data_IF_307014119860
#
_entry.id   IF_307014119860
#
_cell.length_a   1.000
_cell.length_b   1.000
_cell.length_c   1.000
_cell.angle_alpha   90.00
_cell.angle_beta   90.00
_cell.angle_gamma   90.00
#
_symmetry.space_group_name_H-M   'P 1'
#
loop_
_entity.id
_entity.type
_entity.pdbx_description
1 polymer ?
#
# COMPACT_ATOMS: atom_id res chain seq x y z
N UNK A 1 11.16 -10.19 0.64
CA UNK A 1 9.70 -11.30 0.89
C UNK A 1 8.87 -10.85 0.51
N UNK A 2 7.91 -11.41 0.17
CA UNK A 2 7.00 -11.07 -0.80
C UNK A 2 5.17 -11.98 0.10
N UNK A 3 4.46 -11.23 0.07
CA UNK A 3 3.38 -11.91 0.95
C UNK A 3 1.96 -11.21 0.52
N UNK A 4 1.07 -11.85 0.34
CA UNK A 4 -0.39 -11.79 -0.18
C UNK A 4 -1.73 -12.59 1.14
N UNK A 5 -3.05 -12.38 0.74
CA UNK A 5 -3.65 -12.99 2.02
C UNK A 5 -4.34 -14.05 0.41
N UNK A 6 -4.32 -13.90 -0.56
CA UNK A 6 -4.83 -14.63 -1.75
C UNK A 6 -3.60 -15.59 -2.28
N UNK A 7 -3.66 -16.85 -2.24
CA UNK A 7 -2.78 -18.06 -2.75
C UNK A 7 -3.24 -17.93 -4.20
N UNK A 8 -4.16 -17.41 -4.89
CA UNK A 8 -4.27 -17.89 -6.36
C UNK A 8 -2.92 -16.44 -6.47
N UNK A 9 -3.18 -15.44 -6.21
CA UNK A 9 -2.59 -14.32 -6.14
C UNK A 9 -1.10 -14.80 -6.34
N UNK A 10 -0.52 -15.22 -5.17
CA UNK A 10 0.83 -15.42 -4.68
C UNK A 10 1.42 -16.69 -6.18
N UNK A 11 0.37 -17.95 -6.28
CA UNK A 11 0.76 -18.19 -7.95
C UNK A 11 1.21 -17.15 -9.03
N UNK A 12 0.79 -16.07 -9.20
CA UNK A 12 1.37 -15.25 -10.01
C UNK A 12 2.74 -14.73 -9.64
N UNK A 13 2.51 -14.34 -8.42
CA UNK A 13 4.19 -13.95 -8.31
C UNK A 13 5.16 -15.03 -8.61
N UNK A 14 4.90 -16.50 -7.51
CA UNK A 14 5.88 -17.55 -8.02
C UNK A 14 6.41 -17.72 -10.15
N UNK A 15 5.59 -17.55 -10.39
CA UNK A 15 5.44 -17.26 -12.40
C UNK A 15 6.49 -16.57 -12.13
N UNK A 16 6.36 -15.41 -11.81
CA UNK A 16 7.03 -14.42 -12.81
C UNK A 16 8.47 -14.05 -11.99
N UNK A 17 8.64 -14.60 -10.73
CA UNK A 17 9.75 -14.85 -10.07
C UNK A 17 11.01 -15.67 -11.18
N UNK A 18 10.05 -17.08 -11.52
CA UNK A 18 10.82 -18.07 -12.49
C UNK A 18 11.25 -17.94 -13.71
N UNK A 19 9.98 -17.16 -14.40
CA UNK A 19 10.32 -16.73 -15.61
C UNK A 19 11.32 -15.39 -15.72
N UNK A 20 11.58 -15.03 -14.50
CA UNK A 20 12.95 -13.72 -14.78
C UNK A 20 14.42 -14.33 -13.88
N UNK A 21 13.79 -15.56 -13.52
CA UNK A 21 15.23 -15.88 -12.61
C UNK A 21 15.54 -15.38 -11.59
N UNK A 22 14.04 -14.59 -11.11
CA UNK A 22 14.90 -14.11 -9.94
C UNK A 22 14.67 -15.26 -8.43
N UNK A 23 14.76 -14.61 -7.09
CA UNK A 23 14.06 -15.97 -5.63
C UNK A 23 13.97 -14.66 -5.10
N UNK A 24 12.78 -15.05 -4.09
CA UNK A 24 11.94 -14.38 -3.19
C UNK A 24 11.29 -15.56 -2.44
N UNK A 25 11.62 -15.37 -0.70
CA UNK A 25 10.63 -15.96 -0.32
C UNK A 25 9.30 -15.43 -0.23
N UNK A 26 8.39 -16.01 -0.45
CA UNK A 26 6.70 -15.80 -0.58
C UNK A 26 5.91 -16.74 0.19
N UNK A 27 5.20 -16.32 0.77
CA UNK A 27 4.32 -15.89 2.21
C UNK A 27 2.92 -15.93 1.93
N UNK A 28 2.22 -16.50 2.46
CA UNK A 28 0.66 -16.53 2.34
C UNK A 28 0.43 -15.61 4.18
N UNK A 29 -0.19 -14.48 4.14
CA UNK A 29 -0.11 -14.02 5.30
C UNK A 29 -1.22 -12.58 5.19
N UNK A 30 -1.53 -12.48 6.09
CA UNK A 30 -2.61 -10.79 6.41
C UNK A 30 -1.87 -9.85 6.88
N UNK A 31 -1.85 -8.60 6.08
CA UNK A 31 -1.34 -7.61 6.28
C UNK A 31 -1.74 -6.85 7.58
N UNK A 32 -2.69 -7.18 8.62
CA UNK A 32 -3.66 -6.67 9.84
C UNK A 32 -2.38 -7.80 10.66
N UNK A 33 -1.83 -9.05 10.58
CA UNK A 33 -1.40 -9.47 11.29
C UNK A 33 0.28 -10.17 11.35
N UNK A 34 0.77 -9.29 10.41
CA UNK A 34 2.30 -9.67 10.33
C UNK A 34 2.95 -10.57 11.13
N UNK A 35 3.04 -10.55 12.28
CA UNK A 35 3.37 -11.48 14.15
C UNK A 35 3.60 -13.11 13.33
N UNK A 36 2.49 -13.32 12.19
CA UNK A 36 1.48 -14.68 11.94
C UNK A 36 2.82 -15.17 10.87
N UNK A 37 3.47 -14.48 10.15
CA UNK A 37 4.20 -14.77 8.91
C UNK A 37 5.23 -14.12 8.85
N UNK A 38 5.76 -13.40 9.72
CA UNK A 38 7.07 -12.94 9.95
C UNK A 38 7.69 -13.01 11.46
N UNK A 39 6.82 -13.25 12.80
CA UNK A 39 6.91 -12.70 13.59
C UNK A 39 7.78 -11.91 13.78
N UNK A 40 8.59 -11.73 14.90
CA UNK A 40 9.55 -10.07 15.18
C UNK A 40 10.17 -9.68 14.08
N UNK A 41 10.26 -10.28 13.23
CA UNK A 41 11.23 -9.75 11.75
C UNK A 41 10.55 -8.19 11.84
N UNK A 42 12.10 -7.68 11.29
CA UNK A 42 12.07 -6.12 10.94
C UNK A 42 12.44 -5.99 9.71
N UNK A 43 11.68 -5.14 8.89
CA UNK A 43 12.85 -4.80 7.72
C UNK A 43 13.77 -3.51 7.37
N UNK A 44 14.27 -3.62 6.39
CA UNK A 44 14.71 -2.06 6.43
C UNK A 44 14.10 -1.35 5.64
N UNK A 45 13.23 -2.01 4.41
CA UNK A 45 12.46 -1.37 3.50
C UNK A 45 10.80 -2.18 3.37
N UNK A 46 10.01 -1.06 3.79
CA UNK A 46 8.70 -1.89 3.22
C UNK A 46 7.69 -1.14 1.78
N UNK A 47 7.72 -2.22 1.24
CA UNK A 47 6.43 -1.63 0.27
C UNK A 47 5.01 -2.22 0.43
N UNK A 48 4.19 -1.26 0.66
CA UNK A 48 3.05 -1.41 0.84
C UNK A 48 1.87 -0.70 -0.21
N UNK A 49 1.47 -1.62 -0.81
CA UNK A 49 0.54 -1.58 -2.33
C UNK A 49 -0.81 -2.06 -1.61
N UNK A 50 -1.35 -1.34 -1.14
CA UNK A 50 -2.58 -1.40 -0.11
C UNK A 50 -3.86 -1.50 -1.04
N UNK A 51 -4.66 -2.52 -0.57
CA UNK A 51 -6.25 -2.60 -0.79
C UNK A 51 -6.71 -1.50 -1.14
N UNK A 52 -7.47 -1.34 -2.38
CA UNK A 52 -8.07 0.17 -2.63
C UNK A 52 -9.14 -0.19 -3.57
N UNK A 53 -9.94 0.95 -3.59
CA UNK A 53 -11.09 1.33 -4.39
C UNK A 53 -10.80 0.51 -6.08
N UNK A 54 -9.07 0.83 -6.52
CA UNK A 54 -8.61 1.31 -7.60
C UNK A 54 -9.41 2.06 -8.70
N UNK A 55 -9.86 3.51 -8.20
CA UNK A 55 -10.67 4.53 -8.98
C UNK A 55 -9.58 4.95 -10.10
N UNK A 56 -8.11 4.65 -9.74
CA UNK A 56 -7.62 5.25 -10.84
C UNK A 56 -7.50 3.99 -12.29
N UNK A 57 -7.54 3.18 -11.85
CA UNK A 57 -7.45 1.70 -12.88
C UNK A 57 -9.10 1.51 -13.81
N UNK A 58 -9.82 2.57 -13.40
CA UNK A 58 -11.27 2.08 -14.15
C UNK A 58 -11.10 2.17 -15.92
N UNK A 59 -9.81 2.82 -16.31
CA UNK A 59 -9.41 2.79 -18.01
C UNK A 59 -9.02 1.41 -18.21
N UNK A 60 -8.75 0.59 -17.61
CA UNK A 60 -8.39 -0.55 -17.72
C UNK A 60 -9.63 -2.08 -17.16
N UNK A 61 -10.56 -1.44 -16.05
CA UNK A 61 -10.92 -2.59 -15.59
C UNK A 61 -12.61 -1.11 -15.44
N UNK A 62 -13.24 -1.41 -16.47
CA UNK A 62 -14.28 -0.26 -16.39
C UNK A 62 -15.46 -1.03 -15.25
N UNK A 63 -15.48 -2.05 -15.18
CA UNK A 63 -16.47 -2.51 -14.33
C UNK A 63 -16.20 -2.15 -12.77
N UNK A 64 -15.10 -1.60 -12.45
CA UNK A 64 -14.86 -1.04 -11.02
C UNK A 64 -16.55 -0.12 -10.86
N UNK A 65 -16.44 0.50 -11.69
CA UNK A 65 -17.83 1.50 -11.72
C UNK A 65 -18.76 1.07 -11.08
N UNK A 66 -19.27 0.05 -11.13
CA UNK A 66 -20.54 -0.69 -11.30
C UNK A 66 -20.50 -2.04 -9.95
N UNK A 67 -19.35 -1.97 -9.40
CA UNK A 67 -19.03 -3.01 -8.38
C UNK A 67 -18.63 -2.50 -6.92
N UNK A 68 -18.02 -0.95 -7.32
CA UNK A 68 -18.02 -0.70 -6.27
C UNK A 68 -18.85 0.60 -5.65
N UNK A 69 -19.48 0.82 -4.41
CA UNK A 69 -20.35 1.31 -4.07
C UNK A 69 -19.69 2.39 -2.75
N UNK A 70 -20.01 3.43 -2.45
CA UNK A 70 -19.51 4.49 -1.56
C UNK A 70 -19.11 3.86 -0.39
N UNK A 71 -20.25 3.48 -0.07
CA UNK A 71 -19.78 2.46 1.62
C UNK A 71 -18.15 1.56 1.51
N UNK A 72 -18.27 1.01 0.33
CA UNK A 72 -16.88 0.14 0.78
C UNK A 72 -15.72 1.53 0.84
N UNK A 73 -15.38 2.67 0.15
CA UNK A 73 -14.40 3.40 0.37
C UNK A 73 -14.00 3.33 1.89
N UNK A 74 -15.37 4.06 2.57
CA UNK A 74 -14.74 3.99 4.29
C UNK A 74 -14.35 2.56 4.68
N UNK A 75 -14.86 1.69 4.44
CA UNK A 75 -14.36 -0.18 4.35
C UNK A 75 -12.97 0.16 4.20
N UNK A 76 -12.39 0.11 2.82
CA UNK A 76 -11.20 0.14 2.42
C UNK A 76 -10.04 0.86 3.16
N UNK A 77 -10.37 2.40 3.39
CA UNK A 77 -9.74 3.23 4.30
C UNK A 77 -9.18 2.44 5.39
N UNK A 78 -10.85 2.23 6.56
CA UNK A 78 -10.58 1.47 7.48
C UNK A 78 -9.31 0.40 7.32
N UNK A 79 -9.39 -0.54 6.09
CA UNK A 79 -8.67 -1.85 6.45
C UNK A 79 -7.17 -1.50 6.45
N UNK A 80 -6.72 -0.39 5.19
CA UNK A 80 -5.42 0.43 5.30
C UNK A 80 -5.11 0.99 6.06
N UNK A 81 -5.84 1.72 6.96
CA UNK A 81 -5.46 1.99 8.34
C UNK A 81 -4.92 1.24 9.84
N UNK A 82 -5.68 -0.41 9.60
CA UNK A 82 -5.48 -1.23 9.91
C UNK A 82 -4.03 -2.01 10.01
N UNK A 83 -3.79 -2.01 8.78
CA UNK A 83 -2.66 -2.58 7.69
C UNK A 83 -1.29 -1.89 8.27
N UNK A 84 -1.67 -0.32 8.01
CA UNK A 84 -0.20 0.33 7.74
C UNK A 84 0.14 0.45 9.56
N UNK A 85 -0.39 0.18 10.50
CA UNK A 85 -0.36 0.71 11.70
C UNK A 85 -0.12 -0.95 11.89
N UNK A 86 -0.61 -1.93 11.75
CA UNK A 86 -0.27 -3.64 12.11
C UNK A 86 1.53 -3.83 11.04
N UNK A 87 2.17 -3.20 10.34
CA UNK A 87 3.35 -3.24 9.22
C UNK A 87 4.52 -2.55 10.13
N UNK A 88 3.80 -1.11 10.78
CA UNK A 88 4.64 -0.43 10.83
C UNK A 88 5.72 -0.85 12.29
N UNK A 89 5.53 -1.59 13.30
CA UNK A 89 6.30 -2.00 13.76
C UNK A 89 7.79 -2.91 13.29
N UNK A 90 7.19 -3.47 12.76
CA UNK A 90 7.95 -4.54 11.32
C UNK A 90 8.89 -3.60 10.54
N UNK A 91 8.77 -2.43 10.76
CA UNK A 91 9.97 -1.48 10.03
C UNK A 91 10.69 -1.19 11.02
N UNK A 92 11.99 -1.45 10.58
CA UNK A 92 13.48 -0.71 11.70
C UNK A 92 13.43 0.65 11.26
N UNK A 93 14.11 1.00 13.24
CA UNK A 93 14.23 2.42 12.95
C UNK A 93 15.41 2.98 11.78
N UNK A 94 15.25 3.98 11.28
CA UNK A 94 16.14 4.62 10.24
C UNK A 94 15.46 3.65 8.45
N UNK A 95 14.44 3.20 9.23
CA UNK A 95 13.89 2.32 7.72
C UNK A 95 12.92 2.96 7.17
N UNK A 96 12.33 2.92 5.53
CA UNK A 96 11.62 3.24 4.58
C UNK A 96 10.72 2.59 4.34
N UNK A 97 9.46 2.97 4.77
CA UNK A 97 8.05 2.81 3.87
C UNK A 97 7.71 3.29 2.91
N UNK A 98 6.97 2.33 1.64
CA UNK A 98 6.37 3.56 0.21
C UNK A 98 5.24 2.82 0.83
N UNK A 99 3.95 3.87 1.10
CA UNK A 99 2.80 3.34 0.83
C UNK A 99 2.34 3.68 -0.93
N UNK A 100 1.59 2.75 -1.36
CA UNK A 100 0.77 3.08 -2.74
C UNK A 100 -0.44 2.51 -2.70
N UNK A 101 -0.97 3.55 -3.66
CA UNK A 101 -2.86 2.38 -4.25
C UNK A 101 -2.51 3.29 -5.05
N UNK A 102 -3.66 2.32 -6.14
CA UNK A 102 -4.19 2.63 -7.44
C UNK A 102 -5.58 3.23 -7.23
N UNK A 103 -5.88 3.91 -6.23
CA UNK A 103 -6.65 5.12 -5.88
C UNK A 103 -6.49 6.76 -6.77
N UNK A 104 -7.50 7.18 -6.88
CA UNK A 104 -7.67 8.57 -6.78
C UNK A 104 -8.09 9.42 -5.71
N UNK A 105 -9.02 8.55 -4.88
CA UNK A 105 -9.80 9.25 -3.64
C UNK A 105 -8.67 9.92 -2.20
N UNK A 106 -9.17 11.25 -1.98
CA UNK A 106 -7.96 11.62 -0.90
C UNK A 106 -8.30 10.83 0.43
N UNK A 107 -9.18 9.94 0.55
CA UNK A 107 -9.74 9.14 1.72
C UNK A 107 -9.41 8.21 1.50
N UNK A 108 -8.23 7.86 1.03
CA UNK A 108 -7.23 6.57 0.67
C UNK A 108 -6.22 6.97 0.74
N UNK A 109 -5.40 8.15 0.02
CA UNK A 109 -4.33 8.59 0.04
C UNK A 109 -3.78 9.72 0.99
N UNK A 110 -4.02 11.20 0.39
CA UNK A 110 -3.23 11.91 1.31
C UNK A 110 -4.08 12.37 2.95
N UNK A 111 -5.41 12.05 3.11
CA UNK A 111 -5.89 12.07 4.32
C UNK A 111 -5.16 10.47 5.25
N UNK A 112 -5.52 9.18 4.10
CA UNK A 112 -4.84 8.37 5.18
C UNK A 112 -3.50 8.42 5.87
N UNK A 113 -2.52 9.27 4.84
CA UNK A 113 -0.88 9.14 5.59
C UNK A 113 -0.99 10.30 6.55
N UNK A 114 -2.23 11.45 6.20
CA UNK A 114 -2.61 12.75 7.74
C UNK A 114 -2.83 12.10 8.81
N UNK A 115 -3.90 11.27 8.53
CA UNK A 115 -4.00 10.32 9.49
C UNK A 115 -3.07 9.76 10.54
N UNK A 116 -2.20 8.89 9.55
CA UNK A 116 -1.01 8.45 10.17
C UNK A 116 0.10 8.72 10.98
N UNK A 117 0.63 10.12 10.17
CA UNK A 117 1.50 10.44 10.83
C UNK A 117 1.33 11.65 11.88
N UNK A 118 -0.08 11.19 12.41
CA UNK A 118 -0.77 11.96 13.77
C UNK A 118 -0.82 11.08 15.18
N UNK A 119 -0.78 9.75 14.17
CA UNK A 119 -1.30 8.70 15.26
C UNK A 119 0.69 8.16 15.70
N UNK A 120 1.38 8.28 15.01
CA UNK A 120 2.71 7.44 14.35
C UNK A 120 3.87 8.94 14.94
N UNK A 121 4.11 9.48 15.97
CA UNK A 121 5.09 10.17 16.37
C UNK A 121 6.80 10.17 15.21
N UNK A 122 6.92 8.97 15.63
CA UNK A 122 8.41 8.29 15.26
C UNK A 122 7.94 8.20 13.55
N UNK A 123 7.29 8.54 12.68
CA UNK A 123 7.39 8.64 11.21
C UNK A 123 7.42 9.63 10.61
N UNK A 124 7.99 9.79 9.60
CA UNK A 124 8.33 11.09 9.11
C UNK A 124 7.98 10.93 7.58
N UNK A 125 7.19 11.83 6.82
CA UNK A 125 7.13 12.13 5.18
C UNK A 125 8.24 12.53 4.71
N UNK A 126 8.63 12.12 3.19
CA UNK A 126 9.86 12.52 2.80
C UNK A 126 9.19 12.70 1.50
N UNK A 127 9.81 13.79 0.79
CA UNK A 127 9.94 13.45 -0.63
C UNK A 127 8.85 13.70 -1.73
N UNK A 128 7.64 13.11 -0.98
CA UNK A 128 6.44 13.10 -1.47
C UNK A 128 5.46 14.14 -0.93
N UNK A 129 5.49 15.22 -1.71
CA UNK A 129 4.79 16.28 -0.60
C UNK A 129 5.09 16.79 0.54
N UNK A 130 4.10 17.40 1.28
CA UNK A 130 4.33 18.01 2.62
C UNK A 130 3.57 17.63 3.83
N UNK A 131 3.40 18.44 5.04
CA UNK A 131 2.66 18.02 5.83
C UNK A 131 1.10 18.31 5.54
N UNK A 132 0.91 19.27 4.55
CA UNK A 132 -0.48 19.53 4.52
C UNK A 132 -1.30 18.98 3.39
N UNK A 133 -0.50 18.61 2.23
CA UNK A 133 -0.80 17.57 1.48
C UNK A 133 0.58 16.22 1.64
N UNK A 134 0.08 15.34 2.02
CA UNK A 134 1.04 14.36 2.07
C UNK A 134 1.26 13.16 0.85
N UNK A 135 2.01 12.81 0.59
CA UNK A 135 2.03 11.92 -0.63
C UNK A 135 2.39 12.71 -2.23
N UNK A 136 2.11 11.86 -3.42
CA UNK A 136 1.75 12.39 -4.47
C UNK A 136 0.58 11.58 -5.41
N UNK A 137 -0.11 12.13 -5.72
CA UNK A 137 -1.74 11.95 -6.55
C UNK A 137 -0.69 11.71 -8.11
N UNK A 138 -1.17 10.90 -8.57
CA UNK A 138 -0.77 11.14 -10.29
C UNK A 138 -2.69 10.18 -10.58
N UNK A 139 -2.98 11.11 -11.73
CA UNK A 139 -4.73 11.07 -12.26
C UNK A 139 -4.04 10.54 -13.47
N UNK A 140 -5.06 9.63 -14.25
CA UNK A 140 -4.87 9.03 -15.53
C UNK A 140 -4.89 10.18 -16.95
N UNK A 141 -4.04 10.00 -17.76
CA UNK A 141 -3.73 10.86 -19.10
C UNK A 141 -3.49 9.57 -19.93
N UNK A 142 -3.93 9.86 -21.46
CA UNK A 142 -3.72 8.97 -22.21
C UNK A 142 -2.45 8.52 -22.53
N UNK A 143 -1.48 10.03 -22.65
CA UNK A 143 -0.13 9.63 -22.42
C UNK A 143 0.87 8.91 -21.17
N UNK A 144 -0.02 9.08 -20.10
CA UNK A 144 0.75 8.63 -19.19
C UNK A 144 0.15 7.32 -18.28
N UNK A 145 0.96 6.87 -17.18
CA UNK A 145 -0.02 5.81 -16.36
C UNK A 145 -1.27 6.31 -15.58
N UNK A 146 -1.74 5.44 -14.81
CA UNK A 146 -3.26 5.07 -13.95
C UNK A 146 -3.11 6.03 -13.28
N UNK A 147 -4.49 6.06 -12.65
CA UNK A 147 -4.00 7.18 -11.44
C UNK A 147 -3.61 6.05 -10.47
N UNK A 148 -2.75 7.26 -9.33
CA UNK A 148 -2.06 6.01 -8.53
C UNK A 148 -1.25 7.32 -7.33
N UNK A 149 -1.24 6.36 -6.40
CA UNK A 149 -1.20 7.39 -5.30
C UNK A 149 0.75 6.85 -4.57
N UNK A 150 1.49 7.36 -3.84
CA UNK A 150 2.68 7.08 -3.14
C UNK A 150 3.09 7.94 -2.07
N UNK A 151 3.17 7.72 -0.90
CA UNK A 151 4.13 8.90 -0.03
C UNK A 151 4.96 7.48 0.82
N UNK A 152 6.37 8.29 1.03
CA UNK A 152 7.36 7.57 1.52
C UNK A 152 7.78 7.98 2.54
N UNK A 153 7.76 7.12 3.44
CA UNK A 153 7.95 7.53 4.89
C UNK A 153 9.06 6.92 5.68
N UNK A 154 9.86 7.74 6.19
CA UNK A 154 11.27 7.04 7.08
C UNK A 154 10.56 7.09 8.77
N UNK A 155 11.07 5.73 9.34
CA UNK A 155 10.49 5.52 10.94
C UNK A 155 12.19 6.78 11.68
N UNK A 156 12.33 7.06 12.56
CA UNK A 156 12.78 7.80 13.18
C UNK A 156 13.61 7.29 14.69
#
# INVERSE_FOLDING_TARGET
MAVDIDEQRLGRVKENLQRLRLHAEVKLGDGRTPQQWCGDKQFDRILLDAPCSATGVIRRHPDIKWLRRDSDIAELAKLQAEIIDAIWPHLKSGGVMVYATCSILPTENAEQITAFLQRHPDARLVETGDEQQPGRQNLPHPEDGDGFFYAKLIKM
#
